data_IF_486943813665
#
_entry.id   IF_486943813665
#
_cell.length_a   1.000
_cell.length_b   1.000
_cell.length_c   1.000
_cell.angle_alpha   90.00
_cell.angle_beta   90.00
_cell.angle_gamma   90.00
#
_symmetry.space_group_name_H-M   'P 1'
#
loop_
_entity.id
_entity.type
_entity.pdbx_description
1 polymer ?
#
# COMPACT_ATOMS: atom_id res chain seq x y z
N UNK A 1 -7.14 39.91 -31.15
CA UNK A 1 -6.13 39.09 -31.27
C UNK A 1 -5.97 38.12 -29.53
N UNK A 2 -6.12 39.13 -28.72
CA UNK A 2 -5.80 38.70 -27.22
C UNK A 2 -6.56 37.98 -27.03
N UNK A 3 -7.84 37.88 -27.26
CA UNK A 3 -8.84 37.09 -26.44
C UNK A 3 -8.84 35.42 -26.78
N UNK A 4 -8.12 35.78 -28.16
CA UNK A 4 -8.54 34.17 -29.06
C UNK A 4 -7.13 33.56 -28.65
N UNK A 5 -6.00 34.14 -28.07
CA UNK A 5 -4.55 33.48 -27.53
C UNK A 5 -5.23 33.10 -26.01
N UNK A 6 -6.20 33.57 -24.96
CA UNK A 6 -6.23 33.28 -23.92
C UNK A 6 -7.01 32.13 -23.88
N UNK A 7 -7.49 32.15 -25.24
CA UNK A 7 -8.65 30.94 -24.58
C UNK A 7 -8.00 29.69 -24.75
N UNK A 8 -6.88 29.70 -26.20
CA UNK A 8 -6.33 28.59 -26.36
C UNK A 8 -5.42 28.14 -25.40
N UNK A 9 -4.88 29.27 -24.57
CA UNK A 9 -4.17 29.10 -23.43
C UNK A 9 -4.53 27.98 -22.09
N UNK A 10 -6.13 28.50 -22.25
CA UNK A 10 -6.78 27.81 -21.26
C UNK A 10 -7.13 26.83 -20.97
N UNK A 11 -7.44 26.26 -22.47
CA UNK A 11 -7.90 25.13 -23.05
C UNK A 11 -6.54 23.95 -22.69
N UNK A 12 -5.46 24.65 -23.29
CA UNK A 12 -4.18 23.09 -23.21
C UNK A 12 -4.04 23.16 -21.62
N UNK A 13 -3.74 24.20 -20.71
CA UNK A 13 -4.18 23.47 -19.20
C UNK A 13 -5.21 22.77 -18.87
N UNK A 14 -6.35 22.67 -19.19
CA UNK A 14 -7.36 22.06 -19.02
C UNK A 14 -6.89 20.57 -19.97
N UNK A 15 -6.95 20.65 -20.90
CA UNK A 15 -6.33 19.30 -21.73
C UNK A 15 -5.12 18.43 -20.69
N UNK A 16 -4.10 19.15 -20.26
CA UNK A 16 -3.18 18.92 -19.52
C UNK A 16 -3.38 18.11 -18.32
N UNK A 17 -4.34 19.23 -17.17
CA UNK A 17 -4.51 18.56 -16.38
C UNK A 17 -5.56 17.36 -16.15
N UNK A 18 -6.71 17.37 -17.46
CA UNK A 18 -7.23 15.83 -17.33
C UNK A 18 -6.58 14.90 -17.50
N UNK A 19 -5.75 15.03 -18.63
CA UNK A 19 -4.37 13.92 -18.95
C UNK A 19 -3.46 13.34 -17.31
N UNK A 20 -2.77 14.50 -16.87
CA UNK A 20 -2.39 13.85 -15.99
C UNK A 20 -3.76 13.01 -14.85
N UNK A 21 -4.39 14.04 -14.42
CA UNK A 21 -5.76 12.83 -13.72
C UNK A 21 -5.55 11.91 -14.10
N UNK A 22 -6.15 11.23 -15.63
CA UNK A 22 -6.60 9.93 -16.24
C UNK A 22 -5.90 8.99 -16.19
N UNK A 23 -4.15 9.62 -15.87
CA UNK A 23 -3.46 8.46 -15.84
C UNK A 23 -2.89 7.89 -14.12
N UNK A 24 -3.58 8.58 -13.43
CA UNK A 24 -3.44 8.17 -11.98
C UNK A 24 -4.64 7.45 -11.67
N UNK A 25 -5.98 7.30 -12.78
CA UNK A 25 -6.77 6.20 -12.68
C UNK A 25 -6.53 4.32 -12.83
N UNK A 26 -5.01 4.49 -13.56
CA UNK A 26 -5.11 3.25 -14.63
C UNK A 26 -3.79 2.15 -13.84
N UNK A 27 -3.43 2.54 -12.61
CA UNK A 27 -2.37 1.60 -12.02
C UNK A 27 -3.20 1.08 -10.47
N UNK A 28 -4.29 0.66 -10.95
CA UNK A 28 -4.12 -0.90 -9.87
C UNK A 28 -3.41 -1.71 -9.89
N UNK A 29 -2.71 -1.46 -8.68
CA UNK A 29 -1.48 -2.15 -8.82
C UNK A 29 -1.45 -3.62 -8.87
N UNK A 30 -1.22 -4.49 -10.16
CA UNK A 30 -1.71 -6.00 -10.28
C UNK A 30 -1.48 -6.82 -9.11
N UNK A 31 -3.23 -7.41 -8.87
CA UNK A 31 -3.20 -8.02 -7.70
C UNK A 31 -2.34 -8.59 -7.11
N UNK A 32 -1.78 -8.09 -5.97
CA UNK A 32 -0.69 -8.99 -5.41
C UNK A 32 -1.63 -10.17 -4.40
N UNK A 33 -1.41 -11.89 -5.09
CA UNK A 33 -1.84 -12.90 -4.67
C UNK A 33 -1.28 -13.04 -3.47
N UNK A 34 -0.31 -12.63 -2.87
CA UNK A 34 0.51 -13.17 -1.73
C UNK A 34 -0.71 -12.08 -1.02
N UNK A 35 -0.62 -10.46 -0.89
CA UNK A 35 -1.24 -9.50 -0.35
C UNK A 35 -2.58 -10.03 0.01
N UNK A 36 -3.63 -10.28 -1.12
CA UNK A 36 -4.75 -10.78 -0.99
C UNK A 36 -4.78 -12.17 0.37
N UNK A 37 -4.20 -13.12 0.10
CA UNK A 37 -4.05 -14.05 0.98
C UNK A 37 -4.13 -13.74 2.21
N UNK A 38 -2.84 -12.65 2.74
CA UNK A 38 -2.63 -12.34 3.99
C UNK A 38 -3.60 -11.22 4.30
N UNK A 39 -4.47 -10.18 3.71
CA UNK A 39 -5.65 -9.86 4.17
C UNK A 39 -6.52 -10.56 4.57
N UNK A 40 -6.83 -11.72 3.67
CA UNK A 40 -7.67 -12.69 4.15
C UNK A 40 -7.36 -12.98 5.54
N UNK A 41 -6.47 -13.92 5.41
CA UNK A 41 -5.94 -14.45 7.13
C UNK A 41 -5.88 -13.79 8.07
N UNK A 42 -5.65 -12.37 8.19
CA UNK A 42 -5.65 -11.13 9.24
C UNK A 42 -6.91 -10.66 9.66
N UNK A 43 -7.76 -10.34 8.95
CA UNK A 43 -9.45 -10.30 8.84
C UNK A 43 -9.85 -10.48 10.21
N UNK A 44 -9.77 -12.01 10.30
CA UNK A 44 -11.10 -12.19 11.67
C UNK A 44 -9.92 -11.74 12.93
N UNK A 45 -8.94 -12.01 12.96
CA UNK A 45 -8.07 -11.18 13.89
C UNK A 45 -7.75 -9.86 14.23
N UNK A 46 -7.89 -9.05 13.03
CA UNK A 46 -8.20 -7.61 13.20
C UNK A 46 -9.54 -7.46 13.61
N UNK A 47 -10.71 -7.68 13.65
CA UNK A 47 -11.95 -7.67 13.52
C UNK A 47 -12.03 -8.24 15.00
N UNK A 48 -11.29 -9.37 15.73
CA UNK A 48 -11.23 -9.60 17.16
C UNK A 48 -10.79 -8.94 18.15
N UNK A 49 -9.67 -7.89 17.82
CA UNK A 49 -8.49 -7.47 17.96
C UNK A 49 -7.54 -8.53 18.79
N UNK A 50 -7.36 -9.86 18.05
CA UNK A 50 -6.45 -10.68 18.89
C UNK A 50 -5.03 -10.11 18.69
N UNK A 51 -4.72 -9.72 19.25
CA UNK A 51 -3.31 -9.13 19.07
C UNK A 51 -2.28 -10.48 18.74
N UNK A 52 -2.26 -11.94 19.45
CA UNK A 52 -1.63 -12.79 19.73
C UNK A 52 -2.00 -13.51 18.41
N UNK A 53 -2.98 -13.13 17.64
CA UNK A 53 -3.15 -13.96 16.51
C UNK A 53 -2.54 -12.82 14.75
N UNK A 54 -2.54 -11.73 15.67
CA UNK A 54 -2.43 -11.02 14.40
C UNK A 54 -0.62 -11.08 14.94
N UNK A 55 -0.07 -11.05 15.96
CA UNK A 55 1.13 -11.21 15.56
C UNK A 55 1.86 -12.54 14.52
N UNK A 56 0.99 -13.53 15.11
CA UNK A 56 1.51 -15.16 14.53
C UNK A 56 1.21 -14.99 12.75
N UNK A 57 -0.01 -14.14 12.70
CA UNK A 57 0.15 -14.18 10.84
C UNK A 57 0.67 -13.42 10.32
N UNK A 58 1.39 -12.06 11.24
CA UNK A 58 2.88 -11.43 10.98
C UNK A 58 3.91 -12.24 10.56
N UNK A 59 4.18 -13.39 11.50
CA UNK A 59 4.62 -13.84 11.55
C UNK A 59 5.70 -14.58 10.55
N UNK A 60 4.51 -15.39 9.98
CA UNK A 60 4.13 -16.29 9.09
C UNK A 60 4.41 -15.36 7.40
N UNK A 61 4.14 -13.97 7.76
CA UNK A 61 4.39 -12.85 6.03
C UNK A 61 5.41 -12.50 6.51
N UNK A 62 6.10 -12.51 7.42
CA UNK A 62 7.76 -11.99 7.11
C UNK A 62 8.90 -12.78 7.01
N UNK A 63 8.23 -14.25 7.16
CA UNK A 63 8.68 -15.50 6.64
C UNK A 63 8.90 -15.81 5.71
N UNK A 64 7.94 -15.03 4.57
CA UNK A 64 7.95 -15.57 2.84
C UNK A 64 8.64 -14.99 2.47
N UNK A 65 9.38 -15.52 1.52
CA UNK A 65 10.25 -15.13 0.53
C UNK A 65 10.48 -13.40 -0.16
N UNK A 66 11.16 -12.52 0.26
CA UNK A 66 11.65 -11.29 -0.08
C UNK A 66 10.31 -10.07 0.59
N UNK A 67 9.92 -10.87 1.90
CA UNK A 67 9.26 -10.08 2.84
C UNK A 67 9.79 -9.41 3.74
N UNK A 68 10.12 -7.42 3.97
CA UNK A 68 11.48 -7.16 4.88
C UNK A 68 10.98 -7.15 6.18
N UNK A 69 9.25 -6.41 5.97
CA UNK A 69 8.37 -6.13 6.65
C UNK A 69 6.85 -6.27 6.64
N UNK A 70 6.32 -6.54 7.53
CA UNK A 70 4.76 -6.59 7.53
C UNK A 70 4.19 -5.59 9.30
N UNK A 71 3.48 -5.02 8.68
CA UNK A 71 2.71 -4.21 9.83
C UNK A 71 1.42 -4.43 10.01
N UNK A 72 0.63 -4.05 10.51
CA UNK A 72 -0.78 -3.99 10.89
C UNK A 72 -1.02 -2.32 11.69
N UNK A 73 -2.10 -1.82 10.59
CA UNK A 73 -2.42 -0.33 11.50
C UNK A 73 -4.06 -0.07 11.42
N UNK A 74 -4.18 0.56 12.76
CA UNK A 74 -5.47 0.77 13.46
C UNK A 74 -6.32 1.56 11.69
N UNK A 75 -7.59 1.64 11.79
CA UNK A 75 -8.76 2.54 10.99
C UNK A 75 -7.92 4.24 11.10
N UNK A 76 -7.25 4.62 12.16
CA UNK A 76 -7.01 5.71 12.47
C UNK A 76 -5.35 5.69 11.90
N UNK A 77 -4.64 5.18 12.23
CA UNK A 77 -3.04 5.00 11.29
C UNK A 77 -2.26 4.79 12.43
N UNK A 78 -2.66 4.25 13.65
CA UNK A 78 -1.87 3.74 14.77
C UNK A 78 -0.73 2.53 14.37
N UNK A 79 0.19 1.96 14.61
CA UNK A 79 0.65 0.98 14.06
C UNK A 79 -0.15 0.01 15.41
N UNK A 80 -0.72 -1.11 15.50
CA UNK A 80 -1.02 -1.92 16.26
C UNK A 80 0.14 -3.20 16.55
N UNK A 81 0.31 -3.49 15.07
CA UNK A 81 1.74 -4.79 15.29
C UNK A 81 2.85 -4.78 14.26
N UNK A 82 3.60 -4.97 14.08
CA UNK A 82 4.79 -5.06 13.44
C UNK A 82 5.73 -6.27 13.42
N UNK A 83 6.22 -7.42 12.25
CA UNK A 83 6.89 -8.35 12.34
C UNK A 83 8.08 -7.97 11.16
N UNK A 84 9.47 -8.21 11.03
CA UNK A 84 10.17 -7.83 10.30
C UNK A 84 11.08 -7.20 10.72
N UNK A 85 12.27 -6.13 9.80
CA UNK A 85 12.87 -5.53 10.25
C UNK A 85 11.77 -3.61 10.41
N UNK A 86 13.10 -3.26 11.75
CA UNK A 86 12.75 -2.14 12.68
C UNK A 86 12.78 -1.22 12.00
N UNK A 87 13.50 -0.67 10.88
CA UNK A 87 14.07 0.10 9.92
C UNK A 87 12.63 1.04 9.69
N UNK A 88 13.17 1.86 9.76
CA UNK A 88 12.48 3.28 9.18
C UNK A 88 11.42 3.16 7.57
N UNK A 89 10.41 3.34 7.55
CA UNK A 89 10.06 3.01 6.11
C UNK A 89 11.21 3.99 4.87
N UNK A 90 11.12 5.40 5.26
CA UNK A 90 11.95 6.24 4.43
C UNK A 90 13.42 5.65 4.45
N UNK A 91 14.11 5.02 5.55
CA UNK A 91 15.31 4.77 5.41
C UNK A 91 15.06 3.39 4.19
N UNK A 92 14.12 2.60 4.79
CA UNK A 92 14.50 1.23 4.37
C UNK A 92 14.55 1.47 2.19
N UNK A 93 13.45 3.08 2.15
CA UNK A 93 13.36 3.35 0.67
C UNK A 93 14.39 3.94 -0.03
N UNK A 94 15.09 4.34 0.85
CA UNK A 94 16.69 4.83 0.44
C UNK A 94 17.75 4.35 0.66
N UNK A 95 18.07 3.28 1.24
CA UNK A 95 18.98 2.13 1.02
C UNK A 95 18.56 1.58 -0.12
N UNK A 96 17.32 1.00 -0.96
CA UNK A 96 17.12 0.42 -2.26
C UNK A 96 15.68 0.70 -2.09
N UNK A 97 16.01 1.57 -3.50
CA UNK A 97 14.30 2.55 -4.19
C UNK A 97 13.45 1.70 -4.78
N UNK A 98 14.09 0.43 -5.41
CA UNK A 98 12.94 -0.42 -6.02
C UNK A 98 12.27 -1.21 -5.10
N UNK A 99 12.87 -1.27 -3.29
CA UNK A 99 11.64 -2.26 -2.93
C UNK A 99 9.88 -1.24 -3.11
N UNK A 100 9.57 -2.28 -2.83
CA UNK A 100 7.72 -2.26 -3.31
C UNK A 100 7.24 -2.38 -2.04
N UNK A 101 6.13 -1.39 -1.74
CA UNK A 101 5.60 -0.78 -0.04
C UNK A 101 3.88 -1.32 -0.74
N UNK A 102 3.41 -2.10 0.17
CA UNK A 102 1.79 -2.20 -0.46
C UNK A 102 1.16 -2.05 0.76
N UNK A 103 0.05 -1.33 0.58
CA UNK A 103 -0.49 -0.64 1.96
C UNK A 103 -2.38 -0.89 1.47
N UNK A 104 -2.85 -2.06 1.97
CA UNK A 104 -4.12 -2.62 1.43
C UNK A 104 -5.19 -2.43 2.96
N UNK A 105 -6.69 -2.10 2.67
CA UNK A 105 -7.35 -1.93 3.78
C UNK A 105 -7.93 -2.93 4.15
N UNK A 106 -8.47 -3.62 5.88
CA UNK A 106 -8.90 -4.86 6.27
C UNK A 106 -10.13 -4.44 6.20
N UNK A 107 -11.21 -5.28 5.37
CA UNK A 107 -12.45 -4.93 5.41
C UNK A 107 -13.69 -5.58 5.93
N UNK A 108 -14.33 -5.53 7.03
CA UNK A 108 -15.42 -6.29 7.25
C UNK A 108 -16.77 -5.71 6.66
N UNK A 109 -17.82 -6.63 5.98
CA UNK A 109 -19.10 -5.07 6.04
C UNK A 109 -18.62 -4.33 4.83
N UNK A 110 -17.80 -3.87 3.98
CA UNK A 110 -17.46 -2.61 3.64
C UNK A 110 -16.53 -1.18 4.12
N UNK A 111 -16.56 -1.80 5.87
CA UNK A 111 -16.23 -1.29 7.33
C UNK A 111 -14.87 -1.20 6.69
N UNK A 112 -13.68 -0.40 6.97
CA UNK A 112 -12.71 -0.38 6.93
C UNK A 112 -12.21 -0.74 8.65
N UNK A 113 -11.71 -1.58 8.89
CA UNK A 113 -11.20 -2.05 9.98
C UNK A 113 -9.55 -1.40 10.55
N UNK A 114 -8.85 -1.58 9.37
CA UNK A 114 -7.22 -1.30 9.44
C UNK A 114 -6.73 -1.38 8.45
N UNK A 115 -5.72 -1.40 8.44
CA UNK A 115 -4.54 -1.48 7.11
C UNK A 115 -3.16 -2.50 7.16
N UNK A 116 -3.66 -3.74 6.51
CA UNK A 116 -2.24 -4.64 6.14
C UNK A 116 -1.51 -4.09 5.53
N UNK A 117 -0.07 -3.92 6.43
CA UNK A 117 1.27 -2.78 5.06
C UNK A 117 2.24 -4.01 5.17
N UNK A 118 2.95 -3.95 4.09
CA UNK A 118 4.14 -5.04 4.02
C UNK A 118 5.34 -3.89 3.13
N UNK A 119 6.64 -4.57 3.25
CA UNK A 119 7.37 -4.01 2.40
C UNK A 119 8.36 -5.26 1.45
N UNK A 120 8.24 -5.27 0.61
CA UNK A 120 9.34 -6.59 -0.03
C UNK A 120 10.28 -5.79 -1.11
N UNK A 121 11.39 -6.97 -1.28
CA UNK A 121 12.76 -6.82 -1.90
C UNK A 121 12.13 -6.77 -3.47
N UNK A 122 13.31 -6.08 -4.26
CA UNK A 122 12.98 -6.10 -5.46
C UNK A 122 12.93 -7.54 -6.45
N UNK A 123 12.31 -8.10 -6.85
CA UNK A 123 12.53 -9.56 -7.39
C UNK A 123 14.25 -9.46 -8.00
N UNK A 124 15.34 -9.47 -8.07
CA UNK A 124 16.78 -9.65 -8.63
C UNK A 124 16.25 -10.96 -9.85
N UNK A 125 15.39 -11.40 -10.05
CA UNK A 125 15.20 -12.31 -11.11
C UNK A 125 15.12 -11.92 -12.78
N UNK A 126 15.28 -10.08 -12.58
CA UNK A 126 14.69 -9.84 -13.78
C UNK A 126 15.46 -9.08 -14.72
#
# INVERSE_FOLDING_TARGET
>A
RLILLTLLITGLFIAVMVAVTSQMDQSLPAEDPLGRHYERLIRPAVAALNQAEINRVLASMAEDDNILRAAVFSASGERIAQQGVTTLLPQLIREEPLRTSFFVPVKEDDQVLGYLHWVREPNKAK
#
